data_IF_047418304121
#
_entry.id   IF_047418304121
#
_cell.length_a   1.000
_cell.length_b   1.000
_cell.length_c   1.000
_cell.angle_alpha   90.00
_cell.angle_beta   90.00
_cell.angle_gamma   90.00
#
_symmetry.space_group_name_H-M   'P 1'
#
loop_
_entity.id
_entity.type
_entity.pdbx_description
1 polymer ?
#
# COMPACT_ATOMS: atom_id res chain seq x y z
N UNK A 1 52.63 -65.94 -53.99
CA UNK A 1 52.21 -64.73 -54.08
C UNK A 1 51.30 -64.53 -53.21
N UNK A 2 51.45 -63.38 -52.57
CA UNK A 2 50.65 -62.86 -51.91
C UNK A 2 50.93 -62.75 -50.24
N UNK A 3 51.51 -61.91 -49.59
CA UNK A 3 51.82 -61.37 -48.39
C UNK A 3 50.67 -61.79 -47.25
N UNK A 4 51.50 -63.05 -46.18
CA UNK A 4 50.31 -62.61 -44.97
C UNK A 4 50.87 -61.81 -43.76
N UNK A 5 49.60 -61.74 -43.35
CA UNK A 5 49.55 -60.63 -42.03
C UNK A 5 50.61 -60.39 -41.11
N UNK A 6 50.61 -58.55 -40.71
CA UNK A 6 51.38 -58.69 -39.53
C UNK A 6 50.84 -59.28 -37.77
N UNK A 7 52.16 -59.53 -37.41
CA UNK A 7 52.28 -60.14 -35.93
C UNK A 7 52.23 -58.40 -34.98
N UNK A 8 51.89 -58.32 -33.82
CA UNK A 8 51.94 -57.82 -32.77
C UNK A 8 50.90 -57.87 -31.50
N UNK A 9 51.18 -57.43 -30.21
CA UNK A 9 51.70 -58.58 -29.56
C UNK A 9 51.16 -59.37 -28.16
N UNK A 10 51.59 -60.05 -27.54
CA UNK A 10 50.95 -61.18 -26.62
C UNK A 10 51.88 -59.70 -25.17
N UNK A 11 50.96 -59.55 -24.48
CA UNK A 11 51.34 -58.76 -23.20
C UNK A 11 51.12 -59.90 -21.84
N UNK A 12 51.60 -59.72 -21.14
CA UNK A 12 51.73 -60.91 -19.78
C UNK A 12 51.30 -59.55 -18.44
N UNK A 13 49.79 -60.68 -17.44
CA UNK A 13 49.61 -59.55 -16.12
C UNK A 13 50.91 -59.75 -15.01
N UNK A 14 51.11 -58.26 -15.37
CA UNK A 14 52.50 -58.08 -14.09
C UNK A 14 51.72 -57.34 -13.05
N UNK A 15 51.48 -59.16 -11.94
CA UNK A 15 50.92 -58.69 -10.22
C UNK A 15 51.58 -57.75 -9.96
N UNK A 16 50.97 -56.19 -9.48
CA UNK A 16 51.37 -55.53 -8.47
C UNK A 16 50.92 -56.15 -7.28
N UNK A 17 52.04 -56.42 -6.26
CA UNK A 17 51.13 -56.99 -5.15
C UNK A 17 51.62 -56.03 -4.51
N UNK A 18 50.56 -54.99 -3.59
CA UNK A 18 50.74 -54.23 -2.82
C UNK A 18 50.71 -55.08 -1.30
N UNK A 19 52.31 -54.70 -0.81
CA UNK A 19 51.94 -55.53 0.85
C UNK A 19 50.92 -55.02 1.99
N UNK A 20 50.60 -55.49 2.90
CA UNK A 20 49.72 -54.45 3.96
C UNK A 20 50.92 -54.26 5.09
N UNK A 21 51.40 -53.08 5.37
CA UNK A 21 51.40 -53.24 6.34
C UNK A 21 50.30 -52.47 7.59
N UNK A 22 50.18 -52.73 8.64
CA UNK A 22 49.58 -52.53 9.81
C UNK A 22 50.14 -51.36 10.74
N UNK A 23 49.04 -50.42 10.93
CA UNK A 23 49.09 -49.59 12.00
C UNK A 23 48.84 -48.27 11.94
N UNK A 24 48.30 -47.56 12.76
CA UNK A 24 47.41 -46.17 12.79
C UNK A 24 46.71 -45.79 11.73
N UNK A 25 45.76 -45.76 11.85
CA UNK A 25 44.30 -45.24 11.36
C UNK A 25 44.85 -43.55 12.26
N UNK A 26 45.35 -42.64 11.91
CA UNK A 26 45.14 -41.26 12.38
C UNK A 26 43.66 -40.73 11.56
N UNK A 27 42.72 -40.92 12.92
CA UNK A 27 41.40 -39.98 12.76
C UNK A 27 41.81 -38.60 12.98
N UNK A 28 42.06 -37.77 11.48
CA UNK A 28 41.69 -36.53 11.64
C UNK A 28 41.18 -35.94 12.02
N UNK A 29 40.59 -35.89 13.65
CA UNK A 29 39.15 -34.40 13.79
C UNK A 29 39.69 -33.53 12.99
N UNK A 30 39.02 -33.07 11.95
CA UNK A 30 39.26 -31.41 11.38
C UNK A 30 38.05 -30.83 12.09
N UNK A 31 38.81 -30.57 13.22
CA UNK A 31 38.06 -29.61 13.80
C UNK A 31 37.89 -28.14 13.11
N UNK A 32 36.49 -28.01 13.13
CA UNK A 32 36.01 -26.88 12.08
C UNK A 32 36.23 -25.74 12.84
N UNK A 33 37.44 -25.16 11.85
CA UNK A 33 37.91 -23.38 11.97
C UNK A 33 36.38 -22.88 11.53
N UNK A 34 35.00 -22.29 11.77
CA UNK A 34 34.16 -22.66 10.87
C UNK A 34 34.20 -20.95 11.44
N UNK A 35 35.26 -20.07 10.78
CA UNK A 35 35.51 -18.47 10.54
C UNK A 35 34.61 -17.37 11.54
N UNK A 36 35.06 -17.05 12.70
CA UNK A 36 35.12 -16.02 13.37
C UNK A 36 34.78 -14.68 12.97
N UNK A 37 34.91 -14.90 11.51
CA UNK A 37 34.25 -13.45 10.72
C UNK A 37 32.60 -13.32 10.16
N UNK A 38 32.46 -14.45 10.18
CA UNK A 38 30.36 -14.74 10.17
C UNK A 38 29.83 -14.45 11.42
N UNK A 39 30.00 -14.62 12.77
CA UNK A 39 29.32 -14.07 13.66
C UNK A 39 29.19 -12.89 13.66
N UNK A 40 30.22 -12.11 13.32
CA UNK A 40 29.85 -10.51 13.48
C UNK A 40 28.68 -9.94 12.60
N UNK A 41 28.78 -10.84 11.39
CA UNK A 41 27.44 -10.68 10.65
C UNK A 41 26.21 -11.07 10.67
N UNK A 42 26.14 -12.22 11.08
CA UNK A 42 25.15 -12.83 11.97
C UNK A 42 24.66 -12.07 13.45
N UNK A 43 25.10 -11.62 14.33
CA UNK A 43 25.08 -10.52 15.22
C UNK A 43 24.04 -9.52 14.44
N UNK A 44 24.65 -8.56 13.52
CA UNK A 44 24.10 -7.47 13.20
C UNK A 44 22.78 -7.44 12.39
N UNK A 45 22.74 -9.12 11.59
CA UNK A 45 21.41 -9.07 11.30
C UNK A 45 20.50 -9.48 11.95
N UNK A 46 20.61 -9.71 12.91
CA UNK A 46 19.50 -10.22 14.23
C UNK A 46 19.08 -9.05 15.00
N UNK A 47 19.97 -8.08 14.86
CA UNK A 47 20.00 -7.05 15.94
C UNK A 47 19.20 -5.55 14.89
N UNK A 48 19.38 -5.97 13.32
CA UNK A 48 18.32 -5.02 12.46
C UNK A 48 17.12 -5.98 12.30
N UNK A 49 17.07 -7.45 12.87
CA UNK A 49 15.38 -7.89 12.59
C UNK A 49 14.77 -7.71 13.78
N UNK A 50 15.58 -7.44 14.90
CA UNK A 50 15.11 -7.08 16.57
C UNK A 50 14.62 -5.55 16.17
N UNK A 51 15.23 -4.89 15.91
CA UNK A 51 15.17 -3.11 15.63
C UNK A 51 13.88 -3.02 14.53
N UNK A 52 13.43 -3.81 13.51
CA UNK A 52 12.51 -4.10 12.87
C UNK A 52 11.10 -4.26 13.55
N UNK A 53 11.18 -5.40 14.06
CA UNK A 53 10.21 -6.27 14.89
C UNK A 53 9.80 -4.86 15.94
N UNK A 54 10.70 -4.16 16.71
CA UNK A 54 10.26 -3.51 18.06
C UNK A 54 9.45 -2.12 17.03
N UNK A 55 9.55 -1.55 15.64
CA UNK A 55 9.04 -0.30 15.55
C UNK A 55 7.84 -0.90 14.18
N UNK A 56 7.68 -2.39 14.68
CA UNK A 56 5.91 -2.37 14.12
C UNK A 56 4.77 -2.19 15.21
N UNK A 57 5.65 -2.01 16.32
CA UNK A 57 4.28 -1.99 17.49
C UNK A 57 3.90 -0.74 17.76
N UNK A 58 3.82 0.14 16.77
CA UNK A 58 3.16 1.35 16.95
C UNK A 58 2.33 1.83 15.58
N UNK A 59 0.84 1.01 15.23
CA UNK A 59 0.07 1.55 14.57
C UNK A 59 -0.95 2.13 15.15
N UNK A 60 -0.31 3.16 15.76
CA UNK A 60 -1.42 4.34 15.89
C UNK A 60 -2.54 4.63 15.38
N UNK A 61 -3.90 4.32 15.70
CA UNK A 61 -5.29 4.86 15.40
C UNK A 61 -5.07 6.38 15.26
N UNK A 62 -4.77 7.11 13.79
CA UNK A 62 -4.62 8.69 14.30
C UNK A 62 -6.58 9.10 13.62
N UNK A 63 -6.78 9.82 15.04
CA UNK A 63 -7.57 10.59 14.53
C UNK A 63 -7.23 11.95 14.17
N UNK A 64 -8.20 12.16 12.74
CA UNK A 64 -8.03 13.49 11.65
C UNK A 64 -8.92 14.10 12.59
N UNK A 65 -8.88 15.38 12.56
CA UNK A 65 -9.76 16.58 13.32
C UNK A 65 -9.94 17.55 12.18
N UNK A 66 -10.73 18.36 12.43
CA UNK A 66 -11.07 19.07 10.94
C UNK A 66 -12.04 20.05 11.59
N UNK A 67 -12.43 20.84 10.60
CA UNK A 67 -13.40 21.72 10.98
C UNK A 67 -15.08 22.05 9.57
N UNK A 68 -16.04 22.60 10.07
CA UNK A 68 -16.62 23.11 8.99
C UNK A 68 -16.56 24.27 8.49
N UNK A 69 -16.22 24.46 7.26
CA UNK A 69 -15.58 25.97 7.04
C UNK A 69 -16.63 26.67 6.43
N UNK A 70 -17.85 26.09 5.51
CA UNK A 70 -18.66 26.32 4.72
C UNK A 70 -19.98 25.61 4.87
N UNK A 71 -21.33 25.89 4.70
CA UNK A 71 -22.28 25.60 5.08
C UNK A 71 -23.36 25.91 3.93
N UNK A 72 -23.70 25.23 2.76
CA UNK A 72 -24.55 25.37 1.99
C UNK A 72 -26.00 24.80 2.02
N UNK A 73 -27.48 24.65 1.59
CA UNK A 73 -28.61 23.88 1.72
C UNK A 73 -28.21 22.29 2.12
N UNK A 74 -27.93 21.82 0.86
CA UNK A 74 -27.74 20.33 1.64
C UNK A 74 -26.62 19.95 1.64
N UNK A 75 -25.18 20.46 1.50
CA UNK A 75 -23.30 20.18 1.56
C UNK A 75 -23.27 21.07 2.49
N UNK A 76 -22.29 20.11 3.28
CA UNK A 76 -21.03 21.09 3.82
C UNK A 76 -19.85 20.94 3.35
N UNK A 77 -18.68 22.14 3.92
CA UNK A 77 -17.39 22.05 3.40
C UNK A 77 -16.85 21.95 4.53
N UNK A 78 -15.59 20.97 4.40
CA UNK A 78 -14.35 20.60 5.88
C UNK A 78 -13.50 20.96 5.15
N UNK A 79 -12.52 21.30 5.85
CA UNK A 79 -10.79 21.87 6.03
C UNK A 79 -10.14 20.62 5.47
N UNK A 80 -10.81 19.27 5.74
CA UNK A 80 -9.64 18.03 5.75
C UNK A 80 -10.28 17.37 4.15
N UNK A 81 -9.28 16.80 3.81
CA UNK A 81 -9.37 16.82 1.72
C UNK A 81 -8.26 15.14 1.90
N UNK A 82 -8.01 14.41 0.33
CA UNK A 82 -7.73 13.75 0.42
C UNK A 82 -5.96 13.48 0.86
N UNK A 83 -5.72 14.80 0.84
CA UNK A 83 -4.34 14.81 2.30
C UNK A 83 -4.28 14.10 3.46
N UNK A 84 -5.49 14.50 3.97
CA UNK A 84 -5.72 13.98 5.52
C UNK A 84 -5.93 12.10 5.36
N UNK A 85 -6.55 11.76 4.12
CA UNK A 85 -6.85 10.46 4.24
C UNK A 85 -8.15 10.27 3.81
N UNK A 86 -8.57 11.17 3.85
CA UNK A 86 -10.56 11.32 3.32
C UNK A 86 -10.51 10.61 1.95
N UNK A 87 -11.10 9.98 1.88
CA UNK A 87 -12.11 9.16 0.53
C UNK A 87 -13.37 9.46 0.13
N UNK A 88 -13.95 9.26 -0.95
CA UNK A 88 -15.51 9.41 -1.69
C UNK A 88 -16.07 8.25 -0.47
N UNK A 89 -17.25 8.54 0.19
CA UNK A 89 -17.97 7.24 0.59
C UNK A 89 -17.32 6.92 2.40
N UNK A 90 -16.37 7.85 2.63
CA UNK A 90 -16.32 8.08 4.10
C UNK A 90 -17.30 8.51 5.37
N UNK A 91 -17.05 8.09 6.33
CA UNK A 91 -18.12 8.22 7.27
C UNK A 91 -17.63 9.83 7.87
N UNK A 92 -17.93 10.87 8.83
CA UNK A 92 -17.83 11.49 9.53
C UNK A 92 -18.20 12.46 11.20
N UNK A 93 -17.85 12.52 11.45
CA UNK A 93 -18.64 12.75 12.98
C UNK A 93 -18.45 14.18 13.10
N UNK A 94 -19.62 15.09 13.46
CA UNK A 94 -19.72 16.56 13.43
C UNK A 94 -19.68 16.80 15.07
N UNK A 95 -18.84 17.47 15.58
CA UNK A 95 -19.34 18.01 17.13
C UNK A 95 -18.76 18.99 17.30
N UNK A 96 -19.95 19.59 17.65
CA UNK A 96 -20.10 20.74 18.62
C UNK A 96 -19.72 21.52 19.89
N UNK A 97 -18.48 21.68 20.31
CA UNK A 97 -17.85 21.62 21.73
C UNK A 97 -17.53 20.40 22.10
N UNK A 98 -18.32 19.41 22.96
CA UNK A 98 -18.33 18.25 23.26
C UNK A 98 -19.48 17.12 23.21
N UNK A 99 -20.48 17.99 22.90
CA UNK A 99 -21.76 17.04 22.12
C UNK A 99 -21.65 16.64 20.57
N UNK A 100 -21.65 15.19 20.43
CA UNK A 100 -22.13 14.94 18.92
C UNK A 100 -23.32 15.43 18.26
N UNK A 101 -22.80 15.85 17.47
CA UNK A 101 -24.58 16.82 16.72
C UNK A 101 -24.74 15.98 15.38
N UNK A 102 -24.07 15.23 14.74
CA UNK A 102 -24.74 14.03 13.51
C UNK A 102 -23.26 13.61 13.06
N UNK A 103 -23.51 13.30 11.70
CA UNK A 103 -22.94 12.21 11.15
C UNK A 103 -23.17 12.85 9.24
N UNK A 104 -21.88 12.59 8.74
CA UNK A 104 -22.06 13.42 7.25
C UNK A 104 -21.17 12.33 6.66
N UNK A 105 -21.55 11.77 5.53
CA UNK A 105 -20.17 11.15 4.20
C UNK A 105 -19.99 12.27 3.29
N UNK A 106 -18.62 11.64 2.94
CA UNK A 106 -18.11 12.50 1.88
C UNK A 106 -18.34 12.32 0.28
N UNK A 107 -19.12 13.24 -0.15
CA UNK A 107 -19.49 13.12 -1.71
C UNK A 107 -18.32 13.35 -2.50
N UNK A 108 -17.22 14.47 -2.18
CA UNK A 108 -16.52 14.81 -2.98
C UNK A 108 -15.41 14.63 -2.28
N UNK A 109 -13.78 14.48 -2.39
CA UNK A 109 -13.27 14.65 -1.79
C UNK A 109 -11.60 15.58 -2.34
N UNK A 110 -11.11 16.70 -2.29
CA UNK A 110 -10.28 17.63 -3.09
C UNK A 110 -9.00 17.61 -1.96
N UNK A 111 -8.35 17.95 -2.56
CA UNK A 111 -6.32 17.62 -1.34
C UNK A 111 -6.38 18.27 -0.66
N UNK A 112 -7.52 19.24 -0.13
CA UNK A 112 -7.90 20.01 1.39
C UNK A 112 -8.83 20.40 1.83
N UNK A 113 -9.72 19.94 0.98
CA UNK A 113 -11.43 20.42 1.36
C UNK A 113 -11.76 19.11 0.71
N UNK A 114 -13.16 18.72 1.60
CA UNK A 114 -14.37 18.05 0.98
C UNK A 114 -15.46 18.49 1.54
N UNK A 115 -16.63 18.01 0.37
CA UNK A 115 -17.88 18.41 0.68
C UNK A 115 -18.40 17.02 0.95
N UNK A 116 -19.42 17.09 1.97
CA UNK A 116 -20.22 15.76 3.09
C UNK A 116 -21.79 16.69 2.73
N UNK A 117 -22.47 15.57 2.72
CA UNK A 117 -23.56 15.48 3.20
C UNK A 117 -24.44 14.73 4.67
N UNK A 118 -25.55 15.32 4.57
CA UNK A 118 -26.04 14.45 6.09
C UNK A 118 -26.72 13.48 5.67
N UNK A 119 -26.46 12.01 6.78
CA UNK A 119 -26.37 11.27 6.69
C UNK A 119 -28.20 11.06 7.19
N UNK A 120 -28.49 11.52 8.34
CA UNK A 120 -29.95 11.78 8.82
C UNK A 120 -30.56 12.83 8.31
N UNK A 121 -32.03 13.00 7.65
CA UNK A 121 -32.56 13.96 7.78
C UNK A 121 -32.91 14.90 8.69
N UNK A 122 -32.54 16.19 9.48
CA UNK A 122 -32.70 17.21 10.00
C UNK A 122 -30.91 17.25 11.22
N UNK A 123 -30.32 16.07 11.11
CA UNK A 123 -29.25 17.01 11.59
C UNK A 123 -28.38 18.36 10.83
N UNK A 124 -28.51 17.75 9.23
CA UNK A 124 -28.16 19.00 8.91
C UNK A 124 -28.37 20.72 9.40
N UNK A 125 -29.24 20.65 10.12
CA UNK A 125 -30.25 21.92 10.33
C UNK A 125 -29.11 22.16 11.55
N UNK A 126 -28.84 21.68 12.58
CA UNK A 126 -27.77 21.58 13.57
C UNK A 126 -26.72 21.77 13.54
N UNK A 127 -25.64 21.64 12.49
CA UNK A 127 -24.51 22.17 12.03
C UNK A 127 -24.07 23.46 12.07
N UNK A 128 -23.28 23.91 12.47
CA UNK A 128 -22.84 25.11 12.50
C UNK A 128 -21.64 25.15 12.08
N UNK A 129 -20.92 26.48 11.43
CA UNK A 129 -20.13 26.93 10.85
C UNK A 129 -18.73 27.05 11.72
N UNK A 130 -17.72 26.31 11.59
CA UNK A 130 -16.65 26.27 12.81
C UNK A 130 -16.82 24.51 13.77
N UNK A 131 -18.15 24.19 13.85
CA UNK A 131 -17.95 22.83 14.23
C UNK A 131 -16.77 22.17 13.72
N UNK A 132 -16.62 21.10 14.88
CA UNK A 132 -15.52 19.95 14.39
C UNK A 132 -15.60 18.60 14.10
N UNK A 133 -15.07 18.59 12.76
CA UNK A 133 -15.07 17.21 12.41
C UNK A 133 -14.34 16.41 12.67
N UNK A 134 -14.34 15.27 12.86
CA UNK A 134 -13.47 14.00 13.48
C UNK A 134 -13.63 12.88 12.33
N UNK A 135 -12.45 12.08 12.04
CA UNK A 135 -12.54 11.28 11.12
C UNK A 135 -11.66 10.14 11.87
N UNK A 136 -12.35 9.13 12.19
CA UNK A 136 -11.31 7.66 12.60
C UNK A 136 -10.92 7.17 11.80
N UNK A 137 -9.58 7.36 10.42
CA UNK A 137 -8.74 6.98 10.05
C UNK A 137 -9.29 5.64 10.23
N UNK A 138 -9.94 4.66 9.84
CA UNK A 138 -9.80 2.97 9.30
C UNK A 138 -8.77 2.75 8.72
N UNK A 139 -7.45 2.74 9.77
CA UNK A 139 -6.43 1.85 9.06
C UNK A 139 -7.39 0.54 8.93
N UNK A 140 -7.44 0.04 7.85
CA UNK A 140 -7.70 -1.82 7.85
C UNK A 140 -6.79 -2.52 8.34
N UNK A 141 -6.70 -2.36 9.65
CA UNK A 141 -5.97 -3.34 10.34
C UNK A 141 -7.23 -4.44 9.69
N UNK A 142 -6.66 -5.93 9.24
CA UNK A 142 -6.85 -7.23 8.56
C UNK A 142 -6.82 -7.98 9.57
N UNK A 143 -7.49 -7.38 10.85
CA UNK A 143 -7.39 -8.31 12.13
C UNK A 143 -8.49 -8.03 13.24
N UNK A 144 -9.21 -7.23 12.29
CA UNK A 144 -11.05 -6.91 13.86
C UNK A 144 -11.72 -7.55 13.21
N UNK A 145 -12.20 -7.80 11.96
CA UNK A 145 -13.15 -9.13 11.52
C UNK A 145 -13.28 -10.82 12.02
N UNK A 146 -12.18 -10.96 12.49
CA UNK A 146 -12.56 -12.07 13.09
C UNK A 146 -12.09 -12.41 14.34
N UNK A 147 -12.66 -11.78 15.64
CA UNK A 147 -13.11 -11.86 16.74
C UNK A 147 -14.79 -11.58 16.94
N UNK A 148 -14.93 -10.72 16.55
CA UNK A 148 -16.83 -10.57 16.16
C UNK A 148 -17.18 -12.26 15.66
N UNK A 149 -16.59 -13.08 14.85
CA UNK A 149 -16.98 -14.05 14.26
C UNK A 149 -17.32 -15.51 15.61
N UNK A 150 -16.13 -14.80 16.41
CA UNK A 150 -16.19 -16.21 17.46
C UNK A 150 -17.23 -15.94 18.65
N UNK A 151 -17.59 -14.77 18.78
CA UNK A 151 -18.52 -14.28 20.44
C UNK A 151 -19.53 -14.53 19.82
N UNK A 152 -20.29 -14.74 18.68
CA UNK A 152 -21.70 -14.98 18.30
C UNK A 152 -21.85 -16.58 18.68
N UNK A 153 -21.03 -17.52 18.65
CA UNK A 153 -20.96 -19.08 18.44
C UNK A 153 -21.08 -19.77 19.71
N UNK A 154 -20.97 -18.63 21.50
CA UNK A 154 -21.76 -18.99 22.59
C UNK A 154 -22.24 -19.49 23.31
N UNK A 155 -23.77 -18.66 22.65
CA UNK A 155 -24.97 -18.65 23.51
C UNK A 155 -26.14 -19.61 22.75
N UNK A 156 -25.96 -20.55 22.40
CA UNK A 156 -28.03 -21.28 22.63
C UNK A 156 -27.61 -22.66 22.87
N UNK A 157 -27.69 -23.10 24.08
CA UNK A 157 -27.76 -24.40 24.69
C UNK A 157 -29.36 -24.40 24.95
N UNK A 158 -29.67 -25.18 24.20
CA UNK A 158 -30.82 -25.96 24.83
C UNK A 158 -32.63 -25.27 25.12
N UNK A 159 -33.52 -25.46 24.18
CA UNK A 159 -34.56 -26.19 24.31
C UNK A 159 -35.81 -26.92 23.63
N UNK A 160 -35.63 -27.87 23.15
CA UNK A 160 -36.90 -28.56 22.07
C UNK A 160 -38.14 -28.89 23.09
N UNK A 161 -39.25 -29.21 23.41
CA UNK A 161 -39.52 -29.96 21.33
C UNK A 161 -41.12 -29.21 21.37
N UNK A 162 -41.60 -28.72 20.26
CA UNK A 162 -42.87 -29.65 19.91
C UNK A 162 -43.12 -29.31 18.03
N UNK A 163 -44.01 -30.63 17.92
CA UNK A 163 -44.43 -31.17 16.42
C UNK A 163 -45.27 -29.42 16.03
N UNK A 164 -44.87 -29.37 14.09
CA UNK A 164 -45.61 -30.00 13.15
C UNK A 164 -45.56 -29.62 11.61
N UNK A 165 -45.41 -30.60 11.02
CA UNK A 165 -45.47 -30.92 9.48
C UNK A 165 -45.13 -29.69 8.73
N UNK A 166 -44.15 -29.80 7.85
CA UNK A 166 -44.35 -28.40 6.63
C UNK A 166 -43.41 -28.81 5.76
N UNK A 167 -42.91 -29.69 4.93
CA UNK A 167 -42.44 -30.31 3.76
C UNK A 167 -42.04 -28.88 2.73
N UNK A 168 -41.15 -28.44 3.42
CA UNK A 168 -40.26 -27.39 2.37
C UNK A 168 -38.26 -27.79 2.71
N UNK A 169 -37.94 -28.94 1.82
CA UNK A 169 -36.37 -29.32 1.56
C UNK A 169 -36.00 -27.95 0.42
N UNK A 170 -35.86 -26.68 1.17
CA UNK A 170 -34.68 -25.86 0.54
C UNK A 170 -33.65 -26.12 1.22
N UNK A 171 -32.81 -26.77 0.16
CA UNK A 171 -31.43 -27.31 0.23
C UNK A 171 -30.95 -26.14 -0.28
N UNK A 172 -30.50 -25.32 1.02
CA UNK A 172 -29.64 -24.19 1.26
C UNK A 172 -28.20 -24.73 1.35
N UNK A 173 -27.38 -25.58 0.02
CA UNK A 173 -26.37 -25.21 0.09
C UNK A 173 -25.86 -23.70 0.14
N UNK A 174 -25.58 -23.68 0.79
CA UNK A 174 -24.43 -22.38 1.31
C UNK A 174 -22.94 -22.91 0.52
N UNK A 175 -23.14 -22.20 -0.69
CA UNK A 175 -21.62 -22.51 -1.74
C UNK A 175 -20.64 -21.49 -0.41
N UNK A 176 -19.57 -22.19 -0.01
CA UNK A 176 -18.95 -21.43 -0.07
C UNK A 176 -18.32 -21.02 -0.50
N UNK A 177 -18.26 -19.56 -0.88
CA UNK A 177 -17.51 -18.94 -2.50
C UNK A 177 -15.89 -18.67 -1.30
N UNK A 178 -15.35 -19.18 -1.71
CA UNK A 178 -13.77 -19.06 -1.67
C UNK A 178 -13.58 -17.68 -2.86
N UNK A 179 -13.93 -16.56 -1.33
CA UNK A 179 -13.74 -15.26 -1.48
C UNK A 179 -12.36 -15.56 -2.29
N UNK A 180 -11.80 -15.98 -3.93
CA UNK A 180 -10.10 -16.03 -4.12
C UNK A 180 -10.24 -14.65 -4.14
N UNK A 181 -8.48 -14.77 -3.22
CA UNK A 181 -8.29 -13.70 -3.04
C UNK A 181 -7.95 -12.32 -4.12
N UNK A 182 -8.78 -11.70 -4.61
CA UNK A 182 -9.17 -10.81 -5.99
C UNK A 182 -7.55 -10.20 -5.76
N UNK A 183 -6.35 -10.70 -6.53
CA UNK A 183 -4.90 -10.24 -6.90
C UNK A 183 -5.48 -8.88 -7.08
N UNK A 184 -4.69 -7.82 -6.18
CA UNK A 184 -4.85 -6.71 -6.61
C UNK A 184 -4.94 -5.78 -7.37
N UNK A 185 -5.29 -5.25 -8.17
CA UNK A 185 -5.00 -5.07 -9.74
C UNK A 185 -4.43 -3.05 -9.51
N UNK A 186 -2.95 -3.21 -10.03
CA UNK A 186 -2.59 -1.91 -10.51
C UNK A 186 -3.14 -0.91 -10.83
N UNK A 187 -3.49 0.08 -9.54
CA UNK A 187 -4.35 1.24 -10.80
C UNK A 187 -3.69 2.54 -10.43
N UNK A 188 -3.56 3.01 -11.76
CA UNK A 188 -3.49 4.75 -12.07
C UNK A 188 -4.44 5.89 -11.36
N UNK A 189 -3.68 6.93 -11.12
CA UNK A 189 -4.98 7.78 -10.85
C UNK A 189 -4.17 8.69 -11.07
N UNK A 190 -4.25 9.47 -11.63
CA UNK A 190 -3.46 11.12 -11.74
C UNK A 190 -4.42 12.25 -12.55
N UNK A 191 -3.63 13.69 -12.51
CA UNK A 191 -4.12 14.30 -13.39
C UNK A 191 -2.98 15.50 -14.27
N UNK A 192 -2.97 15.08 -15.32
CA UNK A 192 -2.54 16.06 -16.43
C UNK A 192 -3.22 17.21 -16.89
N UNK A 193 -2.28 18.57 -16.83
CA UNK A 193 -3.29 19.56 -17.05
C UNK A 193 -1.84 20.29 -17.22
N UNK A 194 -2.14 21.34 -18.53
CA UNK A 194 -2.20 22.38 -19.64
C UNK A 194 -2.15 23.85 -19.22
N UNK A 195 -1.61 24.56 -19.52
CA UNK A 195 -1.34 25.99 -19.10
C UNK A 195 -0.59 26.92 -20.27
N UNK A 196 -1.51 27.58 -20.64
CA UNK A 196 -0.80 28.45 -21.48
C UNK A 196 -0.82 29.90 -21.11
N UNK A 197 -0.32 30.99 -20.92
CA UNK A 197 -0.37 32.33 -21.07
C UNK A 197 0.82 33.04 -21.76
N UNK A 198 0.14 33.93 -22.29
CA UNK A 198 0.40 34.93 -23.51
C UNK A 198 0.42 36.46 -23.26
N UNK A 199 0.92 37.35 -23.10
CA UNK A 199 1.20 38.54 -22.77
C UNK A 199 1.36 39.21 -24.10
N UNK A 200 1.17 40.30 -24.30
CA UNK A 200 1.15 40.90 -25.73
C UNK A 200 0.84 42.66 -25.15
N UNK A 201 1.78 43.17 -25.53
CA UNK A 201 1.75 44.61 -25.64
C UNK A 201 2.16 45.19 -27.14
N UNK A 202 1.58 46.13 -27.04
CA UNK A 202 2.12 46.74 -28.36
C UNK A 202 2.69 48.19 -28.27
N UNK A 203 2.76 48.79 -27.52
CA UNK A 203 3.86 49.72 -27.13
C UNK A 203 4.97 49.46 -26.58
N UNK A 204 5.19 48.12 -25.65
CA UNK A 204 6.75 47.72 -25.16
C UNK A 204 6.35 46.37 -25.75
N UNK A 205 7.35 45.86 -26.94
CA UNK A 205 7.26 44.69 -27.67
C UNK A 205 8.28 43.71 -26.51
N UNK A 206 9.35 44.46 -25.83
CA UNK A 206 10.41 43.21 -25.08
C UNK A 206 9.56 43.30 -23.73
N UNK A 207 8.04 43.31 -23.49
CA UNK A 207 7.13 42.57 -22.52
C UNK A 207 6.28 41.93 -23.07
N UNK A 208 6.68 41.55 -24.02
CA UNK A 208 5.54 40.50 -24.77
C UNK A 208 6.28 38.56 -24.42
N UNK A 209 5.64 37.86 -23.70
CA UNK A 209 6.11 36.91 -23.33
C UNK A 209 5.27 35.68 -23.15
N UNK A 210 5.39 34.36 -23.44
CA UNK A 210 4.64 33.46 -23.48
C UNK A 210 5.27 32.63 -22.58
N UNK A 211 4.22 31.65 -21.95
CA UNK A 211 4.82 30.58 -20.79
C UNK A 211 3.74 29.61 -20.62
N UNK A 212 3.73 28.64 -21.75
CA UNK A 212 3.52 27.04 -21.39
C UNK A 212 4.12 26.68 -19.95
N UNK A 213 2.82 25.71 -19.64
CA UNK A 213 3.06 24.73 -18.54
C UNK A 213 2.32 24.06 -18.28
N UNK A 214 3.45 22.56 -17.95
CA UNK A 214 2.30 20.99 -17.60
C UNK A 214 2.58 20.95 -16.47
N UNK A 215 1.56 20.68 -15.71
CA UNK A 215 1.36 19.96 -14.40
C UNK A 215 0.88 18.45 -14.39
N UNK A 216 1.81 17.40 -14.01
CA UNK A 216 1.37 16.51 -14.14
C UNK A 216 1.77 15.75 -12.41
N UNK A 217 0.33 14.91 -11.73
CA UNK A 217 0.14 14.15 -10.80
C UNK A 217 -0.38 13.29 -10.91
N UNK A 218 0.33 12.19 -10.30
CA UNK A 218 0.84 10.88 -10.70
C UNK A 218 0.43 9.50 -9.48
N UNK A 219 -0.65 9.11 -8.69
CA UNK A 219 -0.22 8.01 -7.96
C UNK A 219 -0.57 6.92 -8.59
N UNK A 220 0.10 6.01 -7.79
CA UNK A 220 0.03 4.51 -8.47
C UNK A 220 -0.15 3.41 -7.28
N UNK A 221 -1.19 2.70 -7.36
CA UNK A 221 -1.51 1.55 -6.34
C UNK A 221 -1.14 0.18 -6.81
N UNK A 222 -0.98 -0.76 -5.72
CA UNK A 222 -0.84 -2.20 -5.95
C UNK A 222 0.00 -2.43 -7.21
N UNK A 223 1.24 -2.20 -7.44
CA UNK A 223 2.33 -2.05 -8.56
C UNK A 223 2.48 -3.44 -8.62
N UNK A 224 2.29 -3.73 -9.98
CA UNK A 224 1.77 -5.57 -10.12
C UNK A 224 1.42 -6.28 -9.28
N UNK A 225 0.17 -5.59 -8.65
CA UNK A 225 -0.57 -6.54 -7.77
C UNK A 225 0.48 -6.77 -6.23
N UNK A 226 1.08 -6.21 -6.25
CA UNK A 226 2.00 -5.98 -4.84
C UNK A 226 1.37 -4.45 -3.93
N UNK A 227 2.21 -5.17 -2.73
CA UNK A 227 1.75 -3.62 -1.53
C UNK A 227 2.73 -2.65 -1.63
N UNK A 228 3.25 -2.26 -3.18
CA UNK A 228 3.60 -1.13 -3.34
C UNK A 228 2.80 -0.01 -3.98
N UNK A 229 3.19 1.07 -3.94
CA UNK A 229 2.01 2.17 -4.10
C UNK A 229 3.82 3.47 -4.11
N UNK A 230 3.25 4.43 -4.96
CA UNK A 230 4.01 5.35 -5.86
C UNK A 230 3.60 6.53 -6.10
N UNK A 231 3.70 7.71 -5.84
CA UNK A 231 3.29 9.35 -5.63
C UNK A 231 4.39 10.15 -6.29
N UNK A 232 3.56 10.46 -7.59
CA UNK A 232 4.70 11.76 -8.16
C UNK A 232 4.08 13.03 -8.79
N UNK A 233 4.53 13.96 -8.15
CA UNK A 233 3.68 15.41 -8.57
C UNK A 233 5.07 16.33 -9.06
N UNK A 234 4.97 16.48 -10.39
CA UNK A 234 5.53 17.68 -10.99
C UNK A 234 4.77 18.67 -11.59
N UNK A 235 5.66 19.90 -11.70
CA UNK A 235 5.36 21.03 -12.82
C UNK A 235 6.74 21.06 -13.44
N UNK A 236 6.17 21.37 -15.06
CA UNK A 236 6.89 22.30 -16.05
C UNK A 236 6.51 23.59 -16.31
N UNK A 237 7.55 24.85 -16.33
CA UNK A 237 6.84 25.79 -17.16
C UNK A 237 8.47 26.13 -17.89
N UNK A 238 7.98 26.89 -18.95
CA UNK A 238 8.94 27.49 -19.59
C UNK A 238 8.27 28.82 -20.13
N UNK A 239 8.85 30.21 -19.60
CA UNK A 239 8.62 31.44 -20.22
C UNK A 239 9.63 32.02 -21.27
N UNK A 240 8.94 32.43 -22.16
CA UNK A 240 10.31 32.90 -23.49
C UNK A 240 9.70 34.38 -23.94
N UNK A 241 10.01 35.41 -23.61
CA UNK A 241 10.30 36.72 -24.03
C UNK A 241 11.12 37.05 -25.57
N UNK A 242 11.07 38.09 -25.63
CA UNK A 242 12.01 38.70 -26.56
C UNK A 242 14.14 38.43 -26.68
N UNK A 243 14.19 38.88 -25.26
CA UNK A 243 15.34 39.05 -24.65
C UNK A 243 15.63 37.68 -24.20
N UNK A 244 14.85 37.08 -23.38
CA UNK A 244 14.87 35.80 -22.36
C UNK A 244 14.18 34.48 -22.64
N UNK A 245 14.94 33.38 -22.03
CA UNK A 245 14.17 31.97 -21.96
C UNK A 245 14.48 31.50 -20.94
N UNK A 246 13.46 31.51 -19.85
CA UNK A 246 13.83 30.27 -18.39
C UNK A 246 12.81 29.19 -18.69
N UNK A 247 13.65 27.78 -18.49
CA UNK A 247 13.06 26.89 -18.27
C UNK A 247 12.73 26.64 -16.38
N UNK A 248 11.54 25.88 -16.37
CA UNK A 248 12.06 25.34 -14.68
C UNK A 248 11.13 24.41 -14.95
N UNK A 249 11.88 23.53 -13.97
CA UNK A 249 11.24 22.19 -13.58
C UNK A 249 11.17 22.34 -12.03
N UNK A 250 9.63 22.01 -11.66
CA UNK A 250 9.91 21.82 -10.11
C UNK A 250 9.40 20.48 -9.92
N UNK A 251 9.61 19.28 -8.40
CA UNK A 251 9.32 18.18 -7.93
C UNK A 251 9.02 18.55 -6.49
N UNK A 252 7.68 18.24 -6.68
CA UNK A 252 7.05 18.91 -5.76
C UNK A 252 7.02 17.83 -4.49
N UNK A 253 6.58 16.60 -5.16
CA UNK A 253 6.79 15.40 -4.35
C UNK A 253 7.05 14.45 -5.28
N UNK A 254 8.03 13.02 -4.65
CA UNK A 254 8.27 11.74 -5.60
C UNK A 254 8.48 10.75 -4.14
N UNK A 255 7.55 9.72 -4.37
CA UNK A 255 7.75 8.79 -2.95
C UNK A 255 7.15 7.43 -3.60
N UNK A 256 7.78 6.41 -2.74
CA UNK A 256 7.50 5.00 -2.74
C UNK A 256 7.18 4.39 -1.70
N UNK A 257 5.96 3.68 -1.27
CA UNK A 257 5.21 3.43 -0.30
C UNK A 257 5.03 1.88 -0.25
N UNK A 258 5.83 1.27 0.61
CA UNK A 258 4.94 -0.32 0.61
C UNK A 258 4.17 -0.52 1.91
N UNK A 259 2.76 -0.87 1.86
CA UNK A 259 2.19 -1.22 2.75
C UNK A 259 1.76 -2.69 3.15
N UNK A 260 2.53 -3.15 4.34
CA UNK A 260 2.56 -4.79 4.44
C UNK A 260 1.13 -4.99 4.88
#
# INVERSE_FOLDING_TARGET
MGNPAMALPTVQPELNVITVTPGVMTVNVMTNIIEKKNMRRIYLITWFTILIAVSCLQAQSGLVEGSVTYKSQELIYIDLGTRDGLAVDDTLEIWHGQDRVGSAIVRQAATKTASCFGINPGEFEAWNIGDKVRFHRAVQSTQALAEEALAVASDSTATAPFDTLGRYKASSQQSVRVVEARKAETRFFGKLSSRYLGVRNSDNTSANFNQPSVYFNLNVNNISGSNFSGNVLLRGRRRSSSTETESQTRVYSAGLTYEK
#
